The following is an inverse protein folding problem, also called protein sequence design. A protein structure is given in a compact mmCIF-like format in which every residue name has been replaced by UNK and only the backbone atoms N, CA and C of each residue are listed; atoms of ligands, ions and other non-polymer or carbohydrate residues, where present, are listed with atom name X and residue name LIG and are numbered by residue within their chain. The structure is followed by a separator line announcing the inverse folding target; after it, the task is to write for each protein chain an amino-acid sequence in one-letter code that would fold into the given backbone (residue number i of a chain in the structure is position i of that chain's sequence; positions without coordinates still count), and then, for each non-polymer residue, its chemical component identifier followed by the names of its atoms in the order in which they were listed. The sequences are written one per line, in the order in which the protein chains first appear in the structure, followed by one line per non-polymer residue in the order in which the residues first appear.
data_IF_362868301141
#
_entry.id   IF_362868301141
#
_cell.length_a   1.000
_cell.length_b   1.000
_cell.length_c   1.000
_cell.angle_alpha   90.00
_cell.angle_beta   90.00
_cell.angle_gamma   90.00
#
_symmetry.space_group_name_H-M   'P 1'
#
loop_
_entity.id
_entity.type
_entity.pdbx_description
1 polymer ?
#
# COMPACT_ATOMS: atom_id res chain seq x y z
N UNK A 1 -2.29 -26.21 -10.07
CA UNK A 1 -3.02 -26.27 -9.03
C UNK A 1 -3.77 -24.88 -9.38
N UNK A 2 -5.24 -24.58 -8.70
CA UNK A 2 -5.39 -22.95 -8.50
C UNK A 2 -4.79 -22.40 -7.52
N UNK A 3 -4.99 -21.07 -7.27
CA UNK A 3 -4.41 -20.51 -6.16
C UNK A 3 -4.76 -20.80 -5.23
N UNK A 4 -6.50 -20.41 -4.97
CA UNK A 4 -6.82 -21.08 -3.46
C UNK A 4 -6.51 -22.51 -3.29
N UNK A 5 -6.37 -23.29 -3.67
CA UNK A 5 -6.04 -24.98 -3.27
C UNK A 5 -4.35 -24.98 -3.03
N UNK A 6 -3.47 -24.28 -3.67
CA UNK A 6 -2.19 -23.72 -2.93
C UNK A 6 -1.98 -22.70 -2.01
N UNK A 7 -3.21 -22.24 -1.84
CA UNK A 7 -3.32 -21.39 -0.32
C UNK A 7 -3.56 -22.71 0.50
N UNK A 8 -4.90 -23.07 0.68
CA UNK A 8 -5.46 -24.02 1.51
C UNK A 8 -3.89 -25.05 1.87
N UNK A 9 -3.23 -25.65 0.52
CA UNK A 9 -2.41 -26.54 1.01
C UNK A 9 -0.76 -26.37 1.69
N UNK A 10 -0.62 -25.09 1.14
CA UNK A 10 0.46 -24.32 1.73
C UNK A 10 0.80 -24.02 3.21
N UNK A 11 -0.10 -22.48 2.67
CA UNK A 11 -0.42 -21.52 3.80
C UNK A 11 -1.19 -21.87 5.12
N UNK A 12 -2.19 -22.24 5.11
CA UNK A 12 -3.20 -22.86 5.65
C UNK A 12 -2.65 -23.52 7.02
N UNK A 13 -2.05 -24.45 6.46
CA UNK A 13 -1.34 -25.54 7.79
C UNK A 13 -0.37 -24.05 8.79
N UNK A 14 0.10 -23.41 8.11
CA UNK A 14 1.22 -22.50 8.93
C UNK A 14 0.00 -21.22 10.13
N UNK A 15 -0.67 -21.21 9.66
CA UNK A 15 -2.13 -20.42 9.91
C UNK A 15 -2.47 -21.12 11.31
N UNK A 16 -2.86 -22.57 11.17
CA UNK A 16 -3.73 -23.21 11.65
C UNK A 16 -2.98 -23.67 13.51
N UNK A 17 -2.04 -23.27 13.06
CA UNK A 17 -1.14 -23.32 14.27
C UNK A 17 -1.20 -22.35 15.79
N UNK A 18 -1.88 -21.28 15.43
CA UNK A 18 -2.40 -19.76 15.64
C UNK A 18 -3.57 -19.35 15.64
N UNK A 19 -4.17 -20.84 15.55
CA UNK A 19 -5.79 -21.19 15.33
C UNK A 19 -6.75 -20.16 14.73
N UNK A 20 -6.20 -20.00 13.66
CA UNK A 20 -6.96 -19.15 12.70
C UNK A 20 -7.62 -20.75 11.95
N UNK A 21 -8.95 -20.14 11.24
CA UNK A 21 -9.81 -20.84 10.99
C UNK A 21 -9.86 -19.99 9.45
N UNK A 22 -10.69 -20.56 8.27
CA UNK A 22 -11.35 -20.64 6.93
C UNK A 22 -12.60 -19.96 7.00
N UNK A 23 -13.06 -18.76 6.92
CA UNK A 23 -14.57 -18.60 6.36
C UNK A 23 -15.19 -18.13 5.36
N UNK A 24 -14.59 -18.08 4.14
CA UNK A 24 -14.88 -19.05 2.83
C UNK A 24 -13.85 -18.80 1.77
N UNK A 25 -14.12 -19.27 0.94
CA UNK A 25 -13.49 -19.01 -0.63
C UNK A 25 -14.84 -18.31 -1.72
N UNK A 26 -14.76 -17.03 -1.49
CA UNK A 26 -15.80 -16.92 -2.72
C UNK A 26 -14.79 -16.11 -3.90
N UNK A 27 -15.35 -16.07 -5.00
CA UNK A 27 -14.74 -15.16 -5.97
C UNK A 27 -13.45 -14.93 -6.06
N UNK A 28 -12.40 -15.17 -5.86
CA UNK A 28 -11.45 -14.77 -5.69
C UNK A 28 -11.03 -14.59 -4.63
N UNK A 29 -11.21 -14.63 -3.15
CA UNK A 29 -11.02 -14.20 -1.76
C UNK A 29 -11.33 -15.65 -0.77
N UNK A 30 -9.88 -15.61 0.05
CA UNK A 30 -9.93 -16.16 1.09
C UNK A 30 -9.68 -15.80 2.30
N UNK A 31 -10.70 -15.84 3.18
CA UNK A 31 -10.48 -15.01 4.86
C UNK A 31 -10.05 -16.17 5.75
N UNK A 32 -8.62 -15.72 6.16
CA UNK A 32 -8.72 -16.56 7.36
C UNK A 32 -8.78 -15.34 8.51
N UNK A 33 -9.25 -16.43 9.54
CA UNK A 33 -9.15 -15.20 11.28
C UNK A 33 -9.02 -16.31 12.07
N UNK A 34 -8.59 -15.13 13.42
CA UNK A 34 -8.50 -16.22 14.75
C UNK A 34 -9.31 -14.80 15.55
N UNK A 35 -9.27 -15.68 17.16
CA UNK A 35 -9.98 -14.59 17.84
C UNK A 35 -9.29 -13.33 17.67
N UNK A 36 -8.15 -12.68 17.47
CA UNK A 36 -7.45 -11.64 17.41
C UNK A 36 -7.60 -11.01 16.40
N UNK A 37 -6.68 -11.50 14.99
CA UNK A 37 -6.27 -11.24 13.62
C UNK A 37 -6.96 -11.58 12.59
N UNK A 38 -7.30 -10.69 11.46
CA UNK A 38 -8.13 -11.45 9.90
C UNK A 38 -7.25 -11.07 9.30
N UNK A 39 -7.18 -11.91 8.22
CA UNK A 39 -6.12 -12.33 7.06
C UNK A 39 -7.29 -11.87 5.35
N UNK A 40 -6.98 -11.39 5.10
CA UNK A 40 -7.78 -11.24 3.33
C UNK A 40 -6.68 -11.69 2.35
N UNK A 41 -6.61 -12.66 1.92
CA UNK A 41 -5.82 -13.09 0.78
C UNK A 41 -7.08 -12.62 -0.83
N UNK A 42 -6.60 -12.24 -1.65
CA UNK A 42 -7.30 -11.80 -2.72
C UNK A 42 -6.25 -11.99 -4.13
N UNK A 43 -7.03 -12.49 -4.78
CA UNK A 43 -6.40 -13.56 -6.18
C UNK A 43 -6.97 -13.20 -7.63
N UNK A 44 -6.66 -12.30 -8.42
CA UNK A 44 -7.12 -12.16 -9.49
C UNK A 44 -6.50 -12.56 -10.35
N UNK A 45 -7.16 -13.72 -10.68
CA UNK A 45 -6.03 -15.12 -11.73
C UNK A 45 -5.81 -14.59 -13.33
N UNK A 46 -6.95 -13.66 -13.50
CA UNK A 46 -6.72 -13.30 -15.19
C UNK A 46 -5.95 -12.42 -15.23
N UNK A 47 -5.63 -11.20 -14.11
CA UNK A 47 -4.52 -10.41 -14.15
C UNK A 47 -3.35 -10.58 -13.87
N UNK A 48 -3.18 -11.72 -13.38
CA UNK A 48 -1.84 -12.44 -12.59
C UNK A 48 -1.62 -11.01 -11.12
N UNK A 49 -2.44 -11.14 -10.47
CA UNK A 49 -2.24 -10.02 -9.37
C UNK A 49 -2.52 -10.92 -8.04
N UNK A 50 -2.61 -10.45 -7.31
CA UNK A 50 -2.43 -11.11 -5.95
C UNK A 50 -2.29 -10.38 -4.86
N UNK A 51 -2.76 -9.96 -3.89
CA UNK A 51 -2.45 -9.47 -2.62
C UNK A 51 -3.18 -10.02 -1.42
N UNK A 52 -2.78 -9.61 -0.25
CA UNK A 52 -2.76 -10.09 1.00
C UNK A 52 -3.23 -8.62 2.18
N UNK A 53 -4.31 -8.51 2.90
CA UNK A 53 -4.14 -7.47 3.50
C UNK A 53 -4.55 -8.34 5.11
N UNK A 54 -4.62 -7.70 6.15
CA UNK A 54 -4.49 -8.20 7.57
C UNK A 54 -4.38 -6.76 8.53
N UNK A 55 -5.62 -7.32 9.53
CA UNK A 55 -6.23 -6.10 10.70
C UNK A 55 -6.29 -7.02 11.76
N UNK A 56 -6.36 -6.58 12.68
CA UNK A 56 -7.37 -6.73 14.02
C UNK A 56 -8.52 -7.55 13.43
N UNK A 57 -9.23 -8.47 13.81
CA UNK A 57 -10.12 -8.78 13.85
C UNK A 57 -11.70 -7.72 14.19
N UNK A 58 -12.46 -7.81 13.16
CA UNK A 58 -13.70 -6.96 12.82
C UNK A 58 -13.28 -5.18 12.49
N UNK A 59 -11.95 -5.52 12.47
CA UNK A 59 -11.53 -4.03 12.14
C UNK A 59 -10.47 -3.61 10.73
N UNK A 60 -10.50 -2.61 10.29
CA UNK A 60 -10.16 -2.53 8.78
C UNK A 60 -8.88 -3.17 8.55
N UNK A 61 -8.63 -3.54 7.54
CA UNK A 61 -7.45 -4.60 7.10
C UNK A 61 -6.72 -3.68 5.88
N UNK A 62 -5.34 -3.79 6.48
CA UNK A 62 -4.08 -3.02 5.65
C UNK A 62 -3.53 -4.20 4.47
N UNK A 63 -2.86 -3.65 3.69
CA UNK A 63 -2.34 -4.49 2.47
C UNK A 63 -0.88 -4.45 3.23
N UNK A 64 -0.19 -5.44 2.71
CA UNK A 64 0.87 -6.12 3.03
C UNK A 64 1.97 -5.73 1.72
N UNK A 65 2.33 -4.66 1.32
CA UNK A 65 3.18 -4.49 0.71
C UNK A 65 4.89 -4.58 0.83
N UNK A 66 5.64 -4.80 -0.36
CA UNK A 66 6.73 -4.95 -1.00
C UNK A 66 7.54 -4.09 0.18
N UNK A 67 7.04 -2.52 -0.07
CA UNK A 67 7.24 -2.19 1.28
C UNK A 67 7.58 -2.15 2.40
N UNK A 68 6.58 -2.56 3.27
CA UNK A 68 6.20 -3.27 3.99
C UNK A 68 7.26 -4.45 4.44
N UNK A 69 7.14 -5.40 3.90
CA UNK A 69 8.33 -6.28 3.68
C UNK A 69 9.21 -5.87 4.21
N UNK A 70 10.10 -5.32 3.37
CA UNK A 70 11.35 -4.76 3.57
C UNK A 70 11.43 -3.81 4.78
N UNK A 71 10.73 -2.99 5.42
CA UNK A 71 10.84 -2.03 6.61
C UNK A 71 10.33 -3.17 7.91
N UNK A 72 9.87 -3.63 7.56
CA UNK A 72 9.10 -4.82 8.99
C UNK A 72 10.07 -6.19 8.64
N UNK A 73 9.94 -6.63 8.03
CA UNK A 73 10.37 -8.06 7.96
C UNK A 73 11.84 -8.36 7.64
N UNK A 74 12.50 -6.67 7.48
CA UNK A 74 13.84 -6.95 6.69
C UNK A 74 14.00 -7.97 5.56
N UNK A 75 12.86 -8.06 4.41
CA UNK A 75 12.74 -8.78 3.66
C UNK A 75 13.05 -8.76 1.98
N UNK A 76 14.21 -8.88 1.24
CA UNK A 76 13.31 -8.67 -0.23
C UNK A 76 12.72 -9.95 -1.01
N UNK A 77 11.59 -10.53 -0.42
CA UNK A 77 10.80 -11.04 -0.73
C UNK A 77 9.81 -10.46 -1.32
N UNK A 78 9.26 -10.60 -2.63
CA UNK A 78 8.07 -9.66 -3.46
C UNK A 78 6.85 -10.42 -3.09
N UNK A 79 5.85 -9.96 -3.27
CA UNK A 79 4.54 -10.21 -3.38
C UNK A 79 3.98 -10.01 -4.79
N UNK A 80 4.02 -8.40 -4.98
CA UNK A 80 4.09 -7.49 -5.96
C UNK A 80 4.43 -8.31 -7.39
N UNK A 81 3.35 -8.78 -8.71
CA UNK A 81 4.08 -9.30 -9.92
C UNK A 81 4.69 -10.36 -9.46
N UNK A 82 4.68 -11.17 -8.37
CA UNK A 82 4.96 -12.94 -8.25
C UNK A 82 4.07 -13.77 -9.13
N UNK A 83 4.40 -14.62 -9.38
CA UNK A 83 3.61 -15.65 -9.96
C UNK A 83 3.08 -16.30 -8.52
N UNK A 84 1.62 -17.15 -8.69
CA UNK A 84 1.26 -17.83 -8.06
C UNK A 84 1.87 -18.89 -7.29
N UNK A 85 3.09 -19.30 -7.12
CA UNK A 85 3.70 -20.48 -6.96
C UNK A 85 4.85 -19.35 -5.80
N UNK A 86 5.17 -18.25 -6.07
CA UNK A 86 5.98 -17.55 -5.47
C UNK A 86 5.43 -16.79 -4.35
N UNK A 87 4.62 -15.84 -4.88
CA UNK A 87 3.26 -15.38 -4.06
C UNK A 87 3.21 -16.19 -2.86
N UNK A 88 2.29 -17.78 -3.03
CA UNK A 88 2.60 -18.34 -1.76
C UNK A 88 3.55 -18.96 -0.82
N UNK A 89 4.28 -19.39 -1.51
CA UNK A 89 5.69 -19.42 -0.97
C UNK A 89 6.59 -18.42 -0.28
N UNK A 90 6.23 -17.59 -0.82
CA UNK A 90 6.64 -16.46 0.37
C UNK A 90 6.02 -15.73 1.18
N UNK A 91 4.57 -15.90 1.13
CA UNK A 91 3.99 -15.79 2.27
C UNK A 91 4.39 -16.67 3.18
N UNK A 92 4.37 -18.31 3.09
CA UNK A 92 4.88 -18.90 3.60
C UNK A 92 5.83 -18.56 4.79
N UNK A 93 7.21 -18.11 3.98
CA UNK A 93 8.45 -17.75 4.65
C UNK A 93 8.18 -16.73 5.33
N UNK A 94 7.78 -15.31 4.85
CA UNK A 94 7.33 -14.36 5.83
C UNK A 94 6.38 -14.78 7.00
N UNK A 95 5.63 -15.43 6.84
CA UNK A 95 4.69 -15.97 8.37
C UNK A 95 5.55 -17.02 9.06
N UNK A 96 6.55 -17.29 8.47
CA UNK A 96 7.38 -18.11 9.92
C UNK A 96 8.58 -17.23 10.16
N UNK A 97 8.82 -15.94 9.68
CA UNK A 97 9.59 -14.92 10.13
C UNK A 97 9.20 -14.43 11.79
N UNK A 98 10.01 -14.07 12.37
CA UNK A 98 9.79 -13.49 14.10
C UNK A 98 8.78 -12.83 13.63
N UNK A 99 8.54 -11.47 13.37
CA UNK A 99 7.64 -10.38 12.95
C UNK A 99 6.45 -11.17 12.50
N UNK A 100 6.13 -12.22 11.58
CA UNK A 100 5.03 -12.74 11.33
C UNK A 100 4.28 -13.52 12.02
N UNK A 101 5.56 -14.52 13.25
CA UNK A 101 5.08 -15.35 13.80
C UNK A 101 4.21 -13.98 15.03
N UNK A 102 4.61 -12.92 15.24
CA UNK A 102 4.50 -11.65 16.03
C UNK A 102 3.17 -11.19 15.38
N UNK A 103 2.78 -11.37 14.77
CA UNK A 103 1.64 -10.81 13.60
C UNK A 103 0.80 -11.61 14.28
N UNK A 104 0.77 -13.00 13.72
CA UNK A 104 0.17 -14.19 13.82
C UNK A 104 -0.57 -14.21 15.45
N UNK A 105 0.54 -13.94 16.60
CA UNK A 105 -0.09 -14.22 17.99
C UNK A 105 -1.19 -12.93 17.81
N UNK A 106 -1.53 -11.65 17.25
CA UNK A 106 -1.81 -10.51 17.40
C UNK A 106 -1.12 -9.31 18.00
N UNK A 107 0.28 -9.03 17.88
CA UNK A 107 1.12 -7.68 17.80
C UNK A 107 0.93 -7.66 16.69
N UNK A 108 0.14 -6.71 16.11
CA UNK A 108 0.06 -5.94 14.58
C UNK A 108 -0.28 -4.60 14.90
N UNK A 109 -0.01 -4.00 15.62
CA UNK A 109 -0.09 -2.45 16.06
C UNK A 109 1.31 -1.73 15.16
N UNK A 110 2.25 -2.47 15.21
CA UNK A 110 3.04 -1.87 14.34
C UNK A 110 3.50 -2.06 12.61
N UNK A 111 2.83 -3.09 12.64
CA UNK A 111 2.48 -3.03 11.32
C UNK A 111 1.23 -2.19 10.36
N UNK A 112 0.23 -2.41 11.66
CA UNK A 112 -1.11 -1.06 10.83
C UNK A 112 -0.79 -0.07 10.64
N UNK A 113 0.17 0.55 11.93
CA UNK A 113 0.94 1.75 11.88
C UNK A 113 1.80 2.13 10.80
N UNK A 114 2.50 1.01 10.43
CA UNK A 114 3.47 1.50 9.11
C UNK A 114 2.60 1.93 7.70
N UNK A 115 1.91 0.68 7.55
CA UNK A 115 0.45 0.45 6.33
C UNK A 115 -0.16 2.13 6.58
N UNK A 116 -0.66 2.44 7.61
CA UNK A 116 -1.31 3.81 8.05
C UNK A 116 -0.20 5.19 7.02
N UNK A 117 1.09 4.81 7.85
CA UNK A 117 2.30 6.15 7.21
C UNK A 117 2.18 6.00 5.63
N UNK A 118 2.25 4.48 4.73
CA UNK A 118 2.47 4.86 3.85
C UNK A 118 1.54 5.24 3.08
N UNK A 119 0.43 4.51 3.31
CA UNK A 119 -1.19 5.45 2.72
C UNK A 119 -1.09 6.84 2.93
N UNK A 120 -0.65 7.34 3.96
CA UNK A 120 -0.35 8.78 3.91
C UNK A 120 0.61 9.39 3.30
N UNK A 121 1.63 8.85 2.94
CA UNK A 121 2.78 9.27 2.27
C UNK A 121 2.07 9.41 0.83
N UNK A 122 1.16 8.29 0.06
CA UNK A 122 1.05 7.59 -1.01
C UNK A 122 -0.13 9.08 -1.27
N UNK A 123 -1.11 9.07 -0.47
CA UNK A 123 -1.91 10.35 -0.58
C UNK A 123 -1.36 11.55 -0.74
N UNK A 124 -0.95 12.17 0.12
CA UNK A 124 -0.31 13.42 0.19
C UNK A 124 0.48 13.47 -1.02
N UNK A 125 1.85 12.42 -1.81
CA UNK A 125 2.48 12.73 -3.07
C UNK A 125 1.11 12.51 -4.22
N UNK A 126 0.33 12.20 -4.05
CA UNK A 126 -0.91 12.35 -4.95
C UNK A 126 -1.67 13.65 -5.29
N UNK A 127 -1.56 14.39 -3.96
CA UNK A 127 -2.30 15.19 -4.12
C UNK A 127 -1.31 16.81 -4.29
N UNK A 128 0.11 16.61 -3.99
CA UNK A 128 1.13 17.26 -4.46
C UNK A 128 1.44 16.89 -6.24
N UNK A 129 1.12 16.12 -6.66
CA UNK A 129 1.32 15.73 -8.17
C UNK A 129 0.06 16.32 -9.03
N UNK A 130 -1.23 16.20 -8.24
CA UNK A 130 -2.18 16.80 -8.98
C UNK A 130 -2.71 18.40 -8.86
N UNK A 131 -1.99 19.00 -7.97
CA UNK A 131 -1.57 20.17 -7.53
C UNK A 131 -0.58 20.59 -8.81
N UNK A 132 0.16 20.49 -8.87
CA UNK A 132 1.63 20.36 -9.96
C UNK A 132 1.17 20.27 -10.96
N UNK A 133 0.08 19.54 -11.54
CA UNK A 133 -0.31 19.39 -12.55
C UNK A 133 -1.43 20.46 -13.10
N UNK A 134 -2.41 20.99 -12.06
CA UNK A 134 -3.31 21.91 -12.11
C UNK A 134 -2.56 23.07 -12.35
N UNK A 135 -1.28 23.10 -11.95
CA UNK A 135 -0.22 24.67 -11.86
C UNK A 135 -0.16 24.42 -13.41
N UNK A 136 0.49 23.79 -14.01
CA UNK A 136 0.82 23.23 -14.99
C UNK A 136 -0.29 23.73 -16.32
N UNK A 137 -1.24 23.43 -16.12
CA UNK A 137 -2.36 23.78 -16.71
C UNK A 137 -2.61 25.69 -16.94
N UNK A 138 -2.86 26.21 -15.52
CA UNK A 138 -2.63 27.03 -15.16
C UNK A 138 -2.00 28.17 -15.91
N UNK A 139 -0.63 27.61 -15.83
CA UNK A 139 0.49 28.08 -16.48
C UNK A 139 0.50 27.92 -18.09
N UNK A 140 0.22 27.02 -18.78
CA UNK A 140 -0.48 26.63 -20.11
C UNK A 140 -1.19 27.60 -20.81
N UNK A 141 -2.19 27.66 -20.05
CA UNK A 141 -3.05 29.10 -20.24
C UNK A 141 -3.15 30.55 -19.61
N UNK A 142 -1.75 30.80 -19.59
CA UNK A 142 -1.82 31.98 -18.94
C UNK A 142 -2.48 32.69 -17.73
N UNK A 143 -2.72 31.56 -16.98
CA UNK A 143 -3.03 32.36 -15.90
C UNK A 143 -2.03 32.39 -14.61
N UNK A 144 -1.59 32.84 -14.89
CA UNK A 144 -0.84 33.60 -13.56
C UNK A 144 -1.23 33.86 -12.14
N UNK A 145 -2.70 34.09 -12.17
CA UNK A 145 -2.82 34.21 -10.94
C UNK A 145 -3.05 32.93 -9.91
N UNK A 146 -3.91 31.88 -10.88
CA UNK A 146 -4.21 30.63 -9.97
C UNK A 146 -2.84 29.79 -10.03
N UNK A 147 -2.07 30.03 -10.99
CA UNK A 147 -0.61 29.40 -11.24
C UNK A 147 -0.26 29.72 -9.71
N UNK A 148 0.02 30.99 -9.40
CA UNK A 148 0.68 31.45 -7.86
C UNK A 148 0.22 31.17 -6.89
N UNK A 149 -1.52 30.94 -6.74
CA UNK A 149 -2.32 30.61 -5.77
C UNK A 149 -1.92 28.98 -5.44
N UNK A 150 -2.06 28.17 -6.45
CA UNK A 150 -1.37 26.85 -6.28
C UNK A 150 -0.35 26.67 -6.03
N UNK A 151 1.15 27.45 -6.16
CA UNK A 151 2.48 27.00 -5.70
C UNK A 151 2.54 27.63 -4.30
N UNK A 152 1.77 29.07 -4.17
CA UNK A 152 1.94 29.40 -2.34
C UNK A 152 1.17 28.42 -1.82
N UNK A 153 -0.15 27.51 -2.32
CA UNK A 153 -0.78 26.08 -1.25
C UNK A 153 0.14 25.22 -1.04
N UNK A 154 0.84 24.81 -1.88
CA UNK A 154 1.99 23.66 -2.15
C UNK A 154 2.97 24.18 -0.82
N UNK A 155 3.22 25.34 -0.78
CA UNK A 155 4.24 25.51 -0.14
C UNK A 155 5.99 25.97 -1.10
N UNK A 156 6.44 27.81 -1.26
CA UNK A 156 7.62 27.23 -2.19
C UNK A 156 8.83 26.03 -1.76
N UNK A 157 9.08 26.33 -1.35
CA UNK A 157 10.09 24.98 -0.48
C UNK A 157 10.01 24.00 -0.82
N UNK A 158 8.74 23.25 -1.13
CA UNK A 158 8.39 21.93 -1.53
C UNK A 158 8.23 21.42 -2.98
N UNK A 159 8.10 22.62 -3.74
CA UNK A 159 7.67 22.39 -5.01
C UNK A 159 9.26 21.79 -5.87
N UNK A 160 9.24 21.27 -7.21
CA UNK A 160 10.21 21.37 -8.10
C UNK A 160 11.10 22.54 -8.79
N UNK A 161 12.28 22.70 -9.15
CA UNK A 161 13.07 24.15 -9.22
C UNK A 161 12.22 24.40 -10.65
N UNK A 162 11.42 23.61 -11.51
CA UNK A 162 11.43 23.96 -12.75
C UNK A 162 9.70 24.86 -12.25
N UNK A 163 8.73 24.55 -11.25
CA UNK A 163 7.94 25.14 -10.91
C UNK A 163 8.44 26.54 -10.02
N UNK A 164 9.24 26.36 -9.43
CA UNK A 164 10.14 27.57 -8.67
C UNK A 164 10.46 29.12 -9.70
N UNK A 165 10.51 28.46 -10.90
CA UNK A 165 11.33 29.60 -12.03
C UNK A 165 9.87 29.94 -12.44
N UNK A 166 8.97 29.26 -12.83
CA UNK A 166 7.75 28.97 -13.46
C UNK A 166 7.02 30.63 -12.30
N UNK A 167 7.12 30.29 -10.78
CA UNK A 167 6.54 31.46 -9.88
C UNK A 167 7.27 32.33 -9.89
N UNK A 168 8.39 32.20 -9.92
CA UNK A 168 9.21 33.47 -10.24
C UNK A 168 8.87 34.79 -11.40
N UNK A 169 8.35 33.79 -12.68
CA UNK A 169 8.14 34.70 -14.00
C UNK A 169 6.58 34.88 -13.57
N UNK A 170 5.90 34.37 -13.44
CA UNK A 170 4.28 34.38 -12.56
C UNK A 170 4.16 35.99 -11.97
N UNK A 171 4.85 35.94 -10.79
CA UNK A 171 4.77 37.09 -10.25
C UNK A 171 5.24 38.59 -10.71
N UNK A 172 6.11 38.46 -10.97
CA UNK A 172 6.44 39.45 -11.87
C UNK A 172 5.90 39.78 -13.26
N UNK A 173 4.96 38.77 -13.97
CA UNK A 173 3.85 39.29 -14.97
C UNK A 173 2.55 39.57 -14.63
N UNK A 174 2.55 39.29 -12.81
CA UNK A 174 1.17 39.69 -12.42
C UNK A 174 1.36 40.68 -11.36
N UNK A 175 2.45 41.74 -11.63
CA UNK A 175 2.57 42.67 -10.63
C UNK A 175 2.87 42.53 -8.94
N UNK A 176 3.67 41.56 -8.69
CA UNK A 176 3.57 40.75 -7.35
C UNK A 176 5.58 41.05 -7.27
#
# INVERSE_FOLDING_TARGET
MNISALILDKLYPILTNYSFKVICDIENIIYFYSSKIMIRIVFIENELSYYIEMGKKDEILYPLSNSILKNIFNSDLKLENATKETFVNNLCEIFQKVEGIAILNGNIDGFIKHAQEEIKKYNNNLGIKQLLNLAEHAWENNNYQDYIKIIEKLGIDKIPQVFLAKYKIAKKKYNL
#
